data_IF_591750124084
#
_entry.id   IF_591750124084
#
_cell.length_a   1.000
_cell.length_b   1.000
_cell.length_c   1.000
_cell.angle_alpha   90.00
_cell.angle_beta   90.00
_cell.angle_gamma   90.00
#
_symmetry.space_group_name_H-M   'P 1'
#
loop_
_entity.id
_entity.type
_entity.pdbx_description
1 polymer ?
#
# COMPACT_ATOMS: atom_id res chain seq x y z
N UNK A 1 -12.96 4.16 -3.06
CA UNK A 1 -13.19 2.84 -3.15
C UNK A 1 -11.38 2.75 -3.24
N UNK A 2 -10.66 1.61 -2.11
CA UNK A 2 -9.49 1.74 -1.95
C UNK A 2 -8.99 0.19 -1.75
N UNK A 3 -8.38 -0.22 -2.86
CA UNK A 3 -7.79 -1.50 -3.22
C UNK A 3 -6.25 -1.87 -2.26
N UNK A 4 -6.29 -2.34 -1.14
CA UNK A 4 -5.19 -2.21 -0.20
C UNK A 4 -4.06 -3.59 -0.90
N UNK A 5 -2.62 -3.78 -0.45
CA UNK A 5 -2.40 -5.06 -0.48
C UNK A 5 -2.21 -5.16 0.83
N UNK A 6 -2.58 -6.54 1.39
CA UNK A 6 -2.51 -7.23 2.68
C UNK A 6 -0.50 -6.67 3.11
N UNK A 7 -0.48 -5.72 4.25
CA UNK A 7 0.25 -5.35 5.48
C UNK A 7 0.71 -6.24 6.48
N UNK A 8 1.78 -6.74 7.05
CA UNK A 8 2.03 -7.46 7.81
C UNK A 8 2.16 -6.71 9.25
N UNK A 9 0.85 -6.43 9.71
CA UNK A 9 1.09 -5.70 10.89
C UNK A 9 1.90 -5.73 12.23
N UNK A 10 2.16 -5.79 13.22
CA UNK A 10 2.97 -5.77 14.11
C UNK A 10 2.21 -6.42 15.06
N UNK A 11 2.47 -7.87 15.31
CA UNK A 11 1.95 -9.03 16.48
C UNK A 11 0.97 -9.79 15.09
N UNK A 12 1.21 -9.66 14.64
CA UNK A 12 -0.65 -10.28 13.51
C UNK A 12 0.16 -11.70 13.19
N UNK A 13 -0.47 -12.75 12.59
CA UNK A 13 -0.61 -14.11 12.48
C UNK A 13 0.65 -14.11 10.87
N UNK A 14 0.06 -12.99 9.89
CA UNK A 14 0.62 -13.01 8.53
C UNK A 14 1.94 -11.95 8.86
N UNK A 15 2.33 -11.20 10.06
CA UNK A 15 4.03 -10.77 10.20
C UNK A 15 4.58 -12.42 10.22
N UNK A 16 4.36 -13.01 11.81
CA UNK A 16 4.82 -14.06 11.92
C UNK A 16 5.04 -14.98 10.20
N UNK A 17 4.23 -15.39 9.61
CA UNK A 17 4.38 -16.07 8.25
C UNK A 17 5.20 -15.70 7.54
N UNK A 18 5.56 -14.16 7.52
CA UNK A 18 6.28 -13.78 6.31
C UNK A 18 7.71 -13.29 7.00
N UNK A 19 7.92 -13.22 8.47
CA UNK A 19 8.99 -13.63 8.80
C UNK A 19 9.75 -14.24 8.58
N UNK A 20 8.93 -15.93 8.90
CA UNK A 20 9.29 -17.40 9.23
C UNK A 20 10.04 -17.63 7.79
N UNK A 21 9.34 -17.41 6.37
CA UNK A 21 9.12 -17.39 5.53
C UNK A 21 10.50 -16.65 5.01
N UNK A 22 10.93 -15.56 5.29
CA UNK A 22 11.79 -14.70 4.60
C UNK A 22 11.08 -14.01 3.45
N UNK A 23 9.86 -13.86 3.70
CA UNK A 23 9.32 -13.18 2.51
C UNK A 23 9.22 -11.33 2.40
N UNK A 24 10.07 -10.75 3.62
CA UNK A 24 10.71 -9.35 3.78
C UNK A 24 11.18 -8.95 2.52
N UNK A 25 10.93 -7.92 2.03
CA UNK A 25 11.91 -6.88 1.64
C UNK A 25 12.34 -6.01 2.50
N UNK A 26 13.26 -6.20 3.41
CA UNK A 26 14.27 -5.21 3.55
C UNK A 26 14.29 -3.75 3.89
N UNK A 27 14.32 -3.78 2.26
CA UNK A 27 14.90 -2.28 1.82
C UNK A 27 13.20 -1.73 1.50
N UNK A 28 12.27 -2.54 1.54
CA UNK A 28 11.12 -1.57 1.45
C UNK A 28 10.17 -1.23 2.84
N UNK A 29 10.65 -2.09 3.88
CA UNK A 29 10.04 -2.24 5.33
C UNK A 29 9.75 -0.71 5.62
N UNK A 30 10.92 -0.04 5.43
CA UNK A 30 10.94 1.24 6.07
C UNK A 30 10.04 2.25 5.36
N UNK A 31 9.44 2.00 4.14
CA UNK A 31 9.01 2.50 3.14
C UNK A 31 7.34 2.07 2.88
N UNK A 32 7.28 1.01 3.76
CA UNK A 32 6.17 0.24 3.73
C UNK A 32 5.09 0.18 3.97
N UNK A 33 3.69 0.24 3.58
CA UNK A 33 2.35 0.38 4.43
C UNK A 33 1.33 -0.28 3.02
N UNK A 34 0.46 0.35 3.28
CA UNK A 34 -0.93 -0.37 2.07
C UNK A 34 -0.91 -0.43 0.60
N UNK A 35 0.30 1.03 1.00
CA UNK A 35 0.09 1.28 -0.98
C UNK A 35 1.59 0.80 -1.03
N UNK A 36 2.38 0.02 -0.65
CA UNK A 36 3.42 0.17 -1.07
C UNK A 36 3.74 -1.74 -0.42
N UNK A 37 4.23 -2.44 -1.24
CA UNK A 37 4.21 -4.21 -0.84
C UNK A 37 5.84 -4.13 -0.27
N UNK A 38 6.15 -4.37 1.24
CA UNK A 38 6.80 -4.48 1.78
C UNK A 38 7.05 -5.56 1.81
N UNK A 39 5.91 -6.49 0.89
CA UNK A 39 6.31 -8.20 1.60
C UNK A 39 6.48 -8.59 -0.34
N UNK A 40 6.69 -9.83 -0.54
CA UNK A 40 6.34 -10.75 -1.58
C UNK A 40 5.59 -12.01 -1.02
N UNK A 41 4.97 -12.41 -2.08
CA UNK A 41 4.34 -13.54 -1.59
C UNK A 41 5.06 -15.16 -2.30
N UNK A 42 4.75 -16.19 -1.93
CA UNK A 42 5.80 -17.39 -2.45
C UNK A 42 5.39 -17.74 -3.88
N UNK A 43 4.74 -16.87 -4.75
CA UNK A 43 4.52 -16.76 -6.18
C UNK A 43 5.15 -15.52 -7.12
N UNK A 44 4.73 -14.61 -6.41
CA UNK A 44 4.77 -12.78 -6.58
C UNK A 44 5.39 -12.24 -5.90
N UNK A 45 6.22 -11.53 -6.76
CA UNK A 45 7.87 -10.48 -6.66
C UNK A 45 6.21 -9.48 -6.30
N UNK A 46 7.35 -8.22 -4.83
CA UNK A 46 6.50 -7.04 -4.46
C UNK A 46 6.43 -6.06 -5.91
N UNK A 47 6.95 -6.05 -6.88
CA UNK A 47 6.68 -5.18 -8.01
C UNK A 47 5.83 -5.65 -9.00
N UNK A 48 5.62 -7.55 -8.69
CA UNK A 48 4.22 -7.87 -9.65
C UNK A 48 2.95 -7.67 -8.65
N UNK A 49 3.10 -7.84 -7.29
CA UNK A 49 1.76 -7.24 -7.05
C UNK A 49 1.39 -5.66 -6.92
N UNK A 50 2.54 -5.11 -6.89
CA UNK A 50 2.06 -3.42 -7.44
C UNK A 50 1.69 -3.22 -8.71
N UNK A 51 2.00 -3.96 -9.44
CA UNK A 51 1.51 -4.12 -10.75
C UNK A 51 0.15 -4.18 -11.53
N UNK A 52 0.32 -5.64 -10.65
CA UNK A 52 -1.33 -6.22 -10.33
C UNK A 52 -2.73 -5.10 -9.64
N UNK A 53 -1.84 -4.53 -8.46
CA UNK A 53 -2.57 -3.85 -7.40
C UNK A 53 -3.23 -2.14 -8.57
N UNK A 54 -1.91 -1.82 -9.51
CA UNK A 54 -2.17 -0.89 -10.36
C UNK A 54 -3.04 -0.57 -11.52
N UNK A 55 -2.96 -2.13 -12.26
CA UNK A 55 -3.77 -2.92 -13.22
C UNK A 55 -5.16 -2.66 -12.79
N UNK A 56 -5.54 -3.34 -11.22
CA UNK A 56 -7.01 -3.73 -10.93
C UNK A 56 -7.40 -2.39 -10.65
N UNK A 57 -6.77 -1.24 -9.76
CA UNK A 57 -7.48 0.24 -9.34
C UNK A 57 -7.92 0.53 -10.96
N UNK A 58 -6.94 1.22 -12.01
CA UNK A 58 -7.18 1.47 -13.08
C UNK A 58 -8.32 0.50 -13.66
N UNK A 59 -8.78 -0.72 -13.86
CA UNK A 59 -9.60 -1.46 -14.61
C UNK A 59 -11.16 -1.07 -13.76
N UNK A 60 -10.80 -0.58 -12.31
CA UNK A 60 -12.07 -0.30 -11.49
C UNK A 60 -12.65 1.01 -11.84
N UNK A 61 -11.56 1.93 -11.88
CA UNK A 61 -11.21 3.44 -12.48
C UNK A 61 -11.80 3.41 -13.88
N UNK A 62 -11.70 2.86 -14.50
CA UNK A 62 -12.03 2.79 -16.22
C UNK A 62 -13.20 2.50 -16.38
N UNK A 63 -14.28 2.07 -15.76
CA UNK A 63 -15.63 1.43 -15.59
C UNK A 63 -16.63 2.41 -15.84
N UNK A 64 -16.99 3.03 -16.80
CA UNK A 64 -17.83 4.05 -17.25
C UNK A 64 -19.44 4.59 -16.58
N UNK A 65 -19.54 3.12 -16.49
CA UNK A 65 -21.26 2.72 -15.70
C UNK A 65 -21.08 2.80 -14.88
N UNK A 66 -19.75 2.83 -13.93
CA UNK A 66 -19.70 2.85 -12.60
C UNK A 66 -19.77 4.33 -12.33
N UNK A 67 -18.63 4.93 -12.81
CA UNK A 67 -18.43 6.34 -12.64
C UNK A 67 -20.22 7.06 -12.88
N UNK A 68 -20.18 6.86 -13.77
CA UNK A 68 -21.50 8.04 -14.59
C UNK A 68 -22.88 7.63 -13.14
N UNK A 69 -22.91 6.56 -12.68
CA UNK A 69 -23.91 6.31 -11.58
C UNK A 69 -23.84 6.55 -10.57
N UNK A 70 -21.98 6.81 -10.00
CA UNK A 70 -21.97 7.69 -9.13
C UNK A 70 -22.01 9.27 -8.94
N UNK A 71 -21.66 9.66 -10.50
CA UNK A 71 -21.82 11.19 -10.00
C UNK A 71 -23.09 11.01 -10.51
N UNK A 72 -23.95 10.73 -11.41
CA UNK A 72 -25.23 10.63 -10.99
C UNK A 72 -26.13 10.52 -9.63
N UNK A 73 -26.25 9.75 -8.71
CA UNK A 73 -26.28 9.77 -7.45
C UNK A 73 -25.72 10.70 -6.77
N UNK A 74 -24.75 11.28 -6.67
CA UNK A 74 -23.86 12.55 -6.29
C UNK A 74 -24.88 13.72 -6.38
N UNK A 75 -26.05 13.92 -6.63
CA UNK A 75 -27.02 14.74 -6.62
C UNK A 75 -26.83 16.62 -6.59
N UNK A 76 -25.72 16.71 -7.56
CA UNK A 76 -25.06 18.10 -7.60
C UNK A 76 -23.99 18.36 -8.73
N UNK A 77 -24.45 19.01 -9.67
CA UNK A 77 -23.63 19.37 -10.80
C UNK A 77 -22.38 19.89 -10.37
N UNK A 78 -22.30 20.85 -9.62
CA UNK A 78 -20.99 21.39 -8.66
C UNK A 78 -20.19 20.44 -7.83
N UNK A 79 -20.68 19.72 -7.34
CA UNK A 79 -19.89 18.40 -6.47
C UNK A 79 -19.60 17.85 -7.53
N UNK A 80 -19.84 16.94 -8.63
CA UNK A 80 -19.41 16.23 -9.74
C UNK A 80 -18.32 16.81 -9.94
N UNK A 81 -18.59 18.13 -10.42
CA UNK A 81 -17.48 18.62 -11.30
C UNK A 81 -15.39 18.52 -10.40
N UNK A 82 -16.04 18.54 -8.89
CA UNK A 82 -15.19 18.88 -8.17
C UNK A 82 -14.78 17.36 -8.16
N UNK A 83 -15.02 16.86 -7.83
CA UNK A 83 -15.08 14.76 -7.79
C UNK A 83 -14.25 14.40 -9.22
N UNK A 84 -14.54 15.03 -10.34
CA UNK A 84 -13.93 15.03 -12.11
C UNK A 84 -12.29 15.56 -11.56
N UNK A 85 -12.41 16.83 -11.51
CA UNK A 85 -11.42 17.34 -11.01
C UNK A 85 -9.71 16.49 -10.14
N UNK A 86 -10.52 16.01 -9.19
CA UNK A 86 -9.74 15.39 -7.97
C UNK A 86 -9.18 14.12 -8.69
N UNK A 87 -10.54 13.29 -9.58
CA UNK A 87 -9.59 12.00 -10.03
C UNK A 87 -9.21 12.25 -11.14
N UNK A 88 -8.98 12.76 -12.08
CA UNK A 88 -8.10 13.19 -13.07
C UNK A 88 -6.74 13.64 -12.38
N UNK A 89 -7.00 14.24 -11.83
CA UNK A 89 -5.25 14.84 -11.18
C UNK A 89 -4.75 13.52 -10.32
N UNK A 90 -5.36 12.98 -9.91
CA UNK A 90 -4.85 11.66 -9.20
C UNK A 90 -4.78 10.79 -10.33
N UNK A 91 -5.58 10.24 -11.26
CA UNK A 91 -5.17 9.62 -12.64
C UNK A 91 -3.78 10.07 -13.47
N UNK A 92 -3.16 11.35 -13.50
CA UNK A 92 -2.31 11.62 -14.20
C UNK A 92 -0.98 11.39 -13.07
N UNK A 93 -1.26 11.20 -12.28
CA UNK A 93 0.10 11.30 -11.12
C UNK A 93 0.13 9.39 -10.66
N UNK A 94 -0.75 8.58 -11.13
CA UNK A 94 -0.29 7.23 -11.59
C UNK A 94 0.50 6.64 -12.77
N UNK A 95 -0.40 7.80 -14.04
CA UNK A 95 0.34 7.36 -15.43
C UNK A 95 1.60 7.78 -15.47
N UNK A 96 2.24 9.18 -14.29
CA UNK A 96 3.33 10.02 -14.25
C UNK A 96 4.51 8.63 -13.36
N UNK A 97 5.77 7.90 -14.25
CA UNK A 97 6.30 7.48 -13.24
C UNK A 97 7.25 8.04 -11.80
N UNK A 98 6.84 6.99 -10.82
CA UNK A 98 7.67 7.74 -9.66
C UNK A 98 8.96 7.25 -9.80
N UNK A 99 9.56 8.50 -10.15
CA UNK A 99 10.93 8.40 -9.88
C UNK A 99 11.16 8.39 -8.20
N UNK A 100 11.77 7.51 -7.62
CA UNK A 100 12.27 6.81 -6.39
C UNK A 100 13.57 7.12 -6.74
N UNK A 101 14.37 8.05 -5.86
CA UNK A 101 15.75 8.19 -5.78
C UNK A 101 15.77 9.16 -4.28
N UNK A 102 15.09 9.19 -3.23
CA UNK A 102 15.46 9.56 -1.80
C UNK A 102 16.29 8.92 -1.02
N UNK A 103 17.75 9.68 -1.03
CA UNK A 103 18.78 8.84 -0.19
C UNK A 103 18.11 8.90 1.35
N UNK A 104 18.46 7.26 1.82
CA UNK A 104 18.19 7.64 2.65
C UNK A 104 19.34 7.81 3.76
N UNK A 105 19.22 9.60 4.63
CA UNK A 105 20.14 9.89 5.62
C UNK A 105 19.69 10.32 6.25
N UNK A 106 20.25 9.71 7.85
CA UNK A 106 20.09 9.73 8.86
C UNK A 106 18.73 9.42 9.58
N UNK A 107 18.58 7.99 10.42
CA UNK A 107 17.62 7.55 11.36
C UNK A 107 18.60 7.08 12.29
N UNK A 108 18.39 7.51 13.59
CA UNK A 108 19.27 6.95 14.82
C UNK A 108 18.33 5.61 15.10
N UNK A 109 19.71 4.99 14.98
CA UNK A 109 19.65 2.99 15.06
C UNK A 109 18.43 2.64 15.86
N UNK A 110 17.32 1.68 15.78
CA UNK A 110 16.69 1.29 16.28
C UNK A 110 16.96 0.56 17.58
N UNK A 111 16.74 0.96 18.87
CA UNK A 111 17.01 0.81 20.38
C UNK A 111 16.58 -0.40 20.59
N UNK A 112 17.85 -1.25 21.13
CA UNK A 112 17.88 -2.66 20.90
C UNK A 112 16.70 -3.03 21.85
N UNK A 113 15.66 -4.47 21.62
CA UNK A 113 14.58 -4.80 22.49
C UNK A 113 15.22 -4.46 23.61
N UNK A 114 14.36 -3.96 24.86
CA UNK A 114 14.78 -4.27 26.31
C UNK A 114 14.16 -5.90 26.19
N UNK A 115 15.36 -6.45 27.25
CA UNK A 115 15.03 -7.42 27.65
C UNK A 115 13.82 -7.67 28.30
N UNK A 116 13.13 -8.36 28.26
CA UNK A 116 11.47 -8.97 28.87
C UNK A 116 11.86 -9.34 29.59
N UNK A 117 11.55 -9.38 31.31
CA UNK A 117 11.43 -9.69 32.61
C UNK A 117 11.75 -11.09 32.20
N UNK A 118 12.83 -11.35 33.17
CA UNK A 118 12.96 -13.29 32.75
C UNK A 118 11.15 -13.78 34.34
N UNK A 119 10.53 -14.17 33.18
CA UNK A 119 9.17 -15.20 34.15
C UNK A 119 10.36 -16.16 35.17
N UNK A 120 10.43 -15.76 36.39
CA UNK A 120 10.89 -16.51 37.32
C UNK A 120 9.78 -17.89 37.42
N UNK A 121 10.06 -18.89 37.52
CA UNK A 121 9.11 -20.30 37.44
C UNK A 121 9.08 -20.30 39.14
N UNK A 122 8.16 -20.07 39.86
CA UNK A 122 7.84 -20.38 41.46
C UNK A 122 6.40 -20.73 41.11
#
# INVERSE_FOLDING_TARGET
FDLNIAYPLPGTDLEKMVQDQGLYDSSLVDQGGYAVPATRTEHLSAEELDAWRKKTLLALYLRPRYILRTLLLAGSPKKTWNYFKAGTTRFFQLIRPREHAVPVRNRPEPTPPTPKPSVESV
#
